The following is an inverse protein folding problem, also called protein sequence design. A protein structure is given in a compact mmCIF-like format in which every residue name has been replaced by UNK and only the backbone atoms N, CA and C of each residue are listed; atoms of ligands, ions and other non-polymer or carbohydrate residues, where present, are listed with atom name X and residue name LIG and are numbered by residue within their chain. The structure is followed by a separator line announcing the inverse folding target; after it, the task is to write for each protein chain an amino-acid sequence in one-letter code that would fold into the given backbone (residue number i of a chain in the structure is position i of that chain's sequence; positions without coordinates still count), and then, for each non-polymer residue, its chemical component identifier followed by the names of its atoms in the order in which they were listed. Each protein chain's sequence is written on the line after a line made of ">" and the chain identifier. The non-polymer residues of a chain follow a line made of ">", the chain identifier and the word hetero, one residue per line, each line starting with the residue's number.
data_IF_876086029765
#
_entry.id   IF_876086029765
#
_cell.length_a   1.000
_cell.length_b   1.000
_cell.length_c   1.000
_cell.angle_alpha   90.00
_cell.angle_beta   90.00
_cell.angle_gamma   90.00
#
_symmetry.space_group_name_H-M   'P 1'
#
loop_
_entity.id
_entity.type
_entity.pdbx_description
1 polymer ?
#
# COMPACT_ATOMS: atom_id res chain seq x y z
N UNK A 1 31.16 11.39 31.22
CA UNK A 1 31.47 11.58 30.01
C UNK A 1 30.42 12.17 29.26
N UNK A 2 29.81 13.44 28.89
CA UNK A 2 28.52 14.02 28.60
C UNK A 2 28.99 13.60 26.54
N UNK A 3 27.71 13.27 26.62
CA UNK A 3 27.93 13.15 24.63
C UNK A 3 26.98 14.78 24.57
N UNK A 4 28.42 15.16 23.88
CA UNK A 4 28.16 16.71 22.92
C UNK A 4 27.08 16.82 21.84
N UNK A 5 26.00 17.02 22.19
CA UNK A 5 25.18 17.58 21.15
C UNK A 5 25.06 18.62 20.78
N UNK A 6 26.61 19.40 20.67
CA UNK A 6 26.74 20.50 19.83
C UNK A 6 26.36 20.29 18.46
N UNK A 7 25.16 20.65 18.16
CA UNK A 7 24.72 21.46 17.24
C UNK A 7 25.60 21.45 15.89
N UNK A 8 25.14 20.49 14.58
CA UNK A 8 25.07 21.10 13.59
C UNK A 8 23.59 20.63 12.90
N UNK A 9 22.65 21.38 13.29
CA UNK A 9 21.31 21.52 12.89
C UNK A 9 20.67 22.94 12.23
N UNK A 10 21.11 22.93 10.78
CA UNK A 10 20.89 24.33 10.12
C UNK A 10 19.00 23.82 9.76
N UNK A 11 18.51 22.79 10.35
CA UNK A 11 16.80 22.54 9.84
C UNK A 11 15.86 23.33 10.89
N UNK A 12 16.70 23.88 11.82
CA UNK A 12 16.15 24.69 12.98
C UNK A 12 15.99 26.43 12.42
N UNK A 13 17.26 26.68 11.62
CA UNK A 13 17.14 27.94 11.19
C UNK A 13 15.43 29.09 10.59
N UNK A 14 15.29 28.36 10.48
CA UNK A 14 13.50 28.61 9.58
C UNK A 14 12.35 28.84 10.67
N UNK A 15 12.41 28.25 11.54
CA UNK A 15 11.16 28.43 12.55
C UNK A 15 11.03 29.74 13.35
N UNK A 16 10.56 30.39 13.10
CA UNK A 16 10.15 31.67 14.29
C UNK A 16 9.95 31.41 15.34
N UNK A 17 9.48 30.54 15.69
CA UNK A 17 8.91 29.87 17.23
C UNK A 17 10.05 29.31 17.49
N UNK A 18 10.86 28.58 17.13
CA UNK A 18 11.57 27.94 17.92
C UNK A 18 12.89 29.01 17.87
N UNK A 19 13.03 29.79 17.54
CA UNK A 19 14.26 31.10 17.48
C UNK A 19 13.87 31.66 18.70
N UNK A 20 12.04 32.57 18.51
CA UNK A 20 12.02 33.04 19.98
C UNK A 20 12.35 32.58 21.17
N UNK A 21 11.73 31.30 21.35
CA UNK A 21 11.96 30.08 22.39
C UNK A 21 13.73 30.25 22.54
N UNK A 22 14.32 30.35 21.84
CA UNK A 22 15.81 30.08 21.84
C UNK A 22 16.23 31.66 22.82
N UNK A 23 16.05 32.39 21.86
CA UNK A 23 15.98 33.83 22.79
C UNK A 23 15.30 33.93 24.06
N UNK A 24 14.16 33.89 24.11
CA UNK A 24 13.41 34.07 25.47
C UNK A 24 14.06 32.69 26.39
N UNK A 25 15.30 31.89 26.22
CA UNK A 25 15.43 31.04 27.26
C UNK A 25 14.97 29.94 27.61
N UNK A 26 13.97 29.91 26.93
CA UNK A 26 12.49 28.68 27.41
C UNK A 26 13.27 27.16 26.82
N UNK A 27 14.76 27.00 26.15
CA UNK A 27 15.00 26.04 25.94
C UNK A 27 15.89 25.55 26.65
N UNK A 28 16.06 26.40 27.69
CA UNK A 28 16.92 26.27 29.39
C UNK A 28 16.03 25.86 30.19
N UNK A 29 14.85 25.53 30.64
CA UNK A 29 14.19 25.22 31.51
C UNK A 29 13.99 23.98 31.41
N UNK A 30 13.98 23.52 32.93
CA UNK A 30 14.53 22.40 33.25
C UNK A 30 13.55 21.18 33.45
N UNK A 31 12.08 21.44 33.06
CA UNK A 31 10.72 20.68 33.11
C UNK A 31 10.89 20.23 31.67
N UNK A 32 11.20 21.23 30.79
CA UNK A 32 11.48 20.88 29.22
C UNK A 32 12.47 20.17 28.88
N UNK A 33 13.76 20.28 29.41
CA UNK A 33 15.02 19.52 29.42
C UNK A 33 14.81 17.74 29.89
N UNK A 34 13.58 18.33 31.02
CA UNK A 34 13.40 16.59 31.35
C UNK A 34 12.59 15.87 30.17
N UNK A 35 11.68 16.80 29.59
CA UNK A 35 11.01 15.68 28.81
C UNK A 35 11.62 15.72 27.44
N UNK A 36 12.36 16.53 27.21
CA UNK A 36 13.30 16.38 26.40
C UNK A 36 13.99 15.35 25.78
N UNK A 37 14.42 15.46 27.38
CA UNK A 37 15.68 13.83 27.54
C UNK A 37 14.49 12.64 27.73
N UNK A 38 13.44 12.67 27.88
CA UNK A 38 12.37 11.69 28.25
C UNK A 38 12.17 11.17 26.87
N UNK A 39 11.77 11.84 25.65
CA UNK A 39 11.78 11.90 24.45
C UNK A 39 12.60 11.07 23.70
N UNK A 40 13.92 11.83 23.87
CA UNK A 40 15.23 11.26 23.29
C UNK A 40 15.46 9.93 23.66
N UNK A 41 15.16 9.25 24.91
CA UNK A 41 15.64 8.03 25.98
C UNK A 41 14.08 7.22 25.40
N UNK A 42 13.30 7.40 25.14
CA UNK A 42 11.92 6.42 23.83
C UNK A 42 12.54 6.23 22.80
N UNK A 43 13.01 7.34 21.64
CA UNK A 43 13.40 7.25 20.83
C UNK A 43 14.35 6.47 20.08
N UNK A 44 15.41 6.37 21.24
CA UNK A 44 16.49 5.73 20.78
C UNK A 44 16.55 4.19 21.73
N UNK A 45 15.42 3.97 22.54
CA UNK A 45 14.94 2.49 22.59
C UNK A 45 14.27 1.91 21.64
N UNK A 46 13.15 2.88 21.37
CA UNK A 46 12.41 2.15 19.84
C UNK A 46 13.86 2.38 18.73
N UNK A 47 14.82 3.05 18.06
CA UNK A 47 15.44 3.04 16.98
C UNK A 47 16.01 1.52 17.42
N UNK A 48 16.87 1.56 18.57
CA UNK A 48 17.46 0.44 18.76
C UNK A 48 16.96 -1.22 18.87
N UNK A 49 15.60 -1.30 19.20
CA UNK A 49 14.72 -2.27 18.69
C UNK A 49 14.70 -2.50 17.29
N UNK A 50 14.06 -1.01 16.42
CA UNK A 50 14.08 -1.36 15.55
C UNK A 50 15.53 -2.21 14.17
N UNK A 51 16.84 -1.55 15.16
CA UNK A 51 17.81 -2.15 14.64
C UNK A 51 17.86 -3.25 14.90
N UNK A 52 17.56 -4.30 16.15
CA UNK A 52 17.55 -5.36 16.09
C UNK A 52 16.90 -6.65 15.65
N UNK A 53 15.53 -6.06 15.01
CA UNK A 53 14.65 -6.69 14.17
C UNK A 53 14.91 -6.60 12.60
N UNK A 54 15.61 -5.94 12.36
CA UNK A 54 16.10 -6.14 10.76
C UNK A 54 16.27 -7.15 10.05
N UNK A 55 15.50 -7.69 9.12
CA UNK A 55 16.29 -9.09 8.58
C UNK A 55 16.02 -10.62 9.19
N UNK A 56 14.95 -10.08 10.41
CA UNK A 56 14.88 -11.39 11.31
C UNK A 56 13.57 -12.29 11.09
N UNK A 57 12.44 -11.53 10.26
CA UNK A 57 11.26 -11.34 9.87
C UNK A 57 11.23 -11.49 8.84
N UNK A 58 10.68 -12.85 8.30
CA UNK A 58 10.18 -13.09 6.72
C UNK A 58 9.09 -14.02 6.91
N UNK A 59 7.98 -14.23 5.97
CA UNK A 59 7.09 -14.66 5.54
C UNK A 59 7.14 -15.36 4.51
N UNK A 60 7.21 -16.65 3.89
CA UNK A 60 7.26 -17.45 3.08
C UNK A 60 5.81 -17.65 2.12
N UNK A 61 5.65 -18.58 1.49
CA UNK A 61 4.30 -18.67 0.49
C UNK A 61 3.18 -19.37 1.19
N UNK A 62 4.15 -20.72 1.90
CA UNK A 62 3.87 -21.47 2.38
C UNK A 62 2.50 -21.07 3.50
N UNK A 63 3.28 -20.21 4.10
CA UNK A 63 2.79 -19.66 5.74
C UNK A 63 1.36 -18.60 4.38
N UNK A 64 1.88 -17.51 3.72
CA UNK A 64 0.37 -16.98 2.92
C UNK A 64 -0.98 -18.28 2.40
N UNK A 65 -0.19 -19.29 2.20
CA UNK A 65 -1.57 -19.95 1.51
C UNK A 65 -2.01 -20.97 2.44
N UNK A 66 -1.19 -21.07 3.94
CA UNK A 66 -2.28 -21.95 5.12
C UNK A 66 -3.02 -20.44 5.66
N UNK A 67 -2.36 -19.09 6.10
CA UNK A 67 -3.42 -18.49 6.49
C UNK A 67 -4.27 -18.23 5.42
N UNK A 68 -4.99 -17.93 4.31
CA UNK A 68 -5.36 -18.18 3.67
C UNK A 68 -6.73 -18.97 3.60
N UNK A 69 -6.05 -20.13 3.52
CA UNK A 69 -7.06 -21.30 3.73
C UNK A 69 -7.48 -21.71 4.83
N UNK A 70 -6.41 -21.04 6.45
CA UNK A 70 -7.85 -21.01 7.84
C UNK A 70 -8.43 -19.76 7.70
N UNK A 71 -8.44 -18.94 6.97
CA UNK A 71 -9.28 -17.67 7.05
C UNK A 71 -10.09 -17.73 6.00
N UNK A 72 -10.63 -18.23 4.99
CA UNK A 72 -10.85 -18.45 3.84
C UNK A 72 -12.22 -17.28 3.20
N UNK A 73 -13.25 -17.48 4.61
CA UNK A 73 -14.21 -16.78 4.97
C UNK A 73 -14.17 -14.69 4.83
N UNK A 74 -12.78 -14.75 5.84
CA UNK A 74 -12.98 -13.14 5.58
C UNK A 74 -12.15 -12.82 4.30
N UNK A 75 -11.71 -13.61 3.05
CA UNK A 75 -11.83 -13.19 2.14
C UNK A 75 -13.17 -12.95 0.59
N UNK A 76 -13.77 -12.98 1.63
CA UNK A 76 -15.34 -13.07 0.72
C UNK A 76 -15.57 -11.72 0.33
N UNK A 77 -15.85 -11.22 -0.79
CA UNK A 77 -16.26 -10.23 -1.77
C UNK A 77 -17.43 -9.49 -0.92
N UNK A 78 -16.95 -8.29 -0.39
CA UNK A 78 -18.24 -7.65 0.02
C UNK A 78 -19.12 -6.83 -0.57
N UNK A 79 -19.05 -6.28 -1.93
CA UNK A 79 -19.62 -5.54 -3.39
C UNK A 79 -19.05 -6.91 -4.42
N UNK A 80 -20.13 -6.45 -5.05
CA UNK A 80 -19.53 -6.48 -6.68
C UNK A 80 -18.18 -5.79 -6.98
N UNK A 81 -17.40 -6.57 -7.91
CA UNK A 81 -16.27 -5.97 -8.47
C UNK A 81 -16.28 -6.28 -9.81
N UNK A 82 -15.44 -5.35 -10.25
CA UNK A 82 -14.64 -6.18 -12.07
C UNK A 82 -13.22 -5.50 -12.05
N UNK A 83 -12.69 -6.77 -12.76
CA UNK A 83 -11.22 -6.34 -13.06
C UNK A 83 -11.00 -6.35 -14.58
N UNK A 84 -10.51 -5.28 -14.57
CA UNK A 84 -10.12 -4.63 -15.95
C UNK A 84 -8.60 -4.12 -16.47
N UNK A 85 -8.48 -3.81 -17.69
CA UNK A 85 -7.38 -3.42 -17.93
C UNK A 85 -7.33 -1.76 -18.66
N UNK A 86 -7.20 -0.90 -17.86
CA UNK A 86 -7.57 0.32 -17.94
C UNK A 86 -6.44 1.26 -19.01
N UNK A 87 -6.67 1.87 -20.06
CA UNK A 87 -5.95 2.39 -21.03
C UNK A 87 -6.58 3.78 -21.10
N UNK A 88 -5.07 4.88 -20.23
CA UNK A 88 -5.76 6.36 -19.94
C UNK A 88 -5.39 7.16 -21.21
N UNK A 89 -5.83 8.25 -21.12
CA UNK A 89 -5.44 9.58 -22.11
C UNK A 89 -4.69 9.25 -23.19
N UNK A 90 -5.65 8.43 -24.29
CA UNK A 90 -5.91 8.01 -25.51
C UNK A 90 -6.36 9.16 -26.94
N UNK A 91 -5.83 9.11 -27.73
CA UNK A 91 -6.26 10.03 -28.75
C UNK A 91 -7.93 9.35 -29.29
N UNK A 92 -8.97 9.63 -30.15
CA UNK A 92 -9.90 9.05 -30.35
C UNK A 92 -9.80 7.79 -31.26
N UNK A 93 -8.61 7.94 -32.29
CA UNK A 93 -8.39 6.92 -33.27
C UNK A 93 -7.89 5.71 -32.38
N UNK A 94 -6.73 5.68 -31.62
CA UNK A 94 -6.00 5.03 -30.57
C UNK A 94 -6.92 4.24 -29.44
N UNK A 95 -7.92 5.10 -29.39
CA UNK A 95 -9.03 4.27 -28.52
C UNK A 95 -10.10 3.49 -28.95
N UNK A 96 -10.17 3.68 -30.44
CA UNK A 96 -10.92 2.57 -31.51
C UNK A 96 -10.30 1.75 -32.25
N UNK A 97 -9.32 1.92 -32.09
CA UNK A 97 -8.04 0.65 -32.44
C UNK A 97 -7.75 -0.55 -31.06
N UNK A 98 -7.73 0.30 -29.77
CA UNK A 98 -7.38 -0.61 -28.82
C UNK A 98 -8.83 -1.62 -29.03
N UNK A 99 -9.57 -1.01 -28.39
CA UNK A 99 -10.86 -1.69 -28.21
C UNK A 99 -11.21 -2.53 -29.52
N UNK A 100 -10.78 -2.27 -30.81
CA UNK A 100 -11.81 -3.13 -31.89
C UNK A 100 -10.26 -4.27 -31.50
N UNK A 101 -9.18 -4.24 -31.56
CA UNK A 101 -8.04 -4.91 -31.58
C UNK A 101 -8.54 -6.11 -30.37
N UNK A 102 -8.79 -6.05 -29.12
CA UNK A 102 -9.25 -6.58 -27.80
C UNK A 102 -10.21 -6.86 -27.85
N UNK A 103 -11.38 -6.35 -28.53
CA UNK A 103 -13.01 -7.19 -28.36
C UNK A 103 -12.80 -8.66 -29.26
N UNK A 104 -12.12 -8.21 -30.99
CA UNK A 104 -11.48 -9.30 -31.42
C UNK A 104 -10.72 -10.46 -31.73
N UNK A 105 -9.81 -10.53 -30.41
CA UNK A 105 -8.82 -11.17 -30.06
C UNK A 105 -8.82 -11.64 -28.67
N UNK A 106 -8.59 -12.99 -28.71
CA UNK A 106 -7.94 -13.36 -27.05
C UNK A 106 -7.08 -12.61 -26.79
N UNK A 107 -6.74 -12.33 -25.78
CA UNK A 107 -5.57 -11.49 -24.69
C UNK A 107 -4.27 -12.16 -24.86
N UNK A 108 -4.43 -13.45 -25.05
CA UNK A 108 -3.22 -14.58 -25.46
C UNK A 108 -2.63 -14.21 -27.33
N UNK A 109 -3.46 -13.76 -27.79
CA UNK A 109 -2.74 -13.29 -29.58
C UNK A 109 -1.89 -12.19 -29.56
N UNK A 110 -1.17 -12.45 -30.71
CA UNK A 110 0.21 -11.60 -30.81
C UNK A 110 -0.36 -10.28 -31.15
N UNK A 111 -1.23 -9.75 -31.35
CA UNK A 111 -1.88 -8.36 -31.77
C UNK A 111 -2.75 -8.06 -30.49
N UNK A 112 -3.39 -8.60 -29.05
CA UNK A 112 -3.67 -8.34 -27.88
C UNK A 112 -2.42 -8.00 -27.12
N UNK A 113 -1.42 -8.67 -27.29
CA UNK A 113 0.06 -8.81 -26.61
C UNK A 113 0.68 -7.53 -27.34
N UNK A 114 0.61 -7.40 -28.42
CA UNK A 114 1.39 -5.92 -29.29
C UNK A 114 0.76 -4.91 -28.64
N UNK A 115 -0.57 -4.40 -28.76
CA UNK A 115 -1.39 -3.74 -28.17
C UNK A 115 -1.57 -3.32 -26.28
N UNK A 116 -1.47 -4.33 -25.55
CA UNK A 116 -0.97 -4.42 -24.14
C UNK A 116 0.44 -3.40 -23.74
N UNK A 117 1.44 -4.36 -24.91
CA UNK A 117 3.00 -3.74 -24.29
C UNK A 117 3.17 -2.56 -24.95
N UNK A 118 2.76 -2.01 -26.10
CA UNK A 118 2.77 -0.72 -26.87
C UNK A 118 2.34 0.18 -25.73
N UNK A 119 0.85 0.16 -25.18
CA UNK A 119 0.28 0.93 -24.12
C UNK A 119 -0.08 0.71 -23.11
N UNK A 120 0.81 -0.11 -22.50
CA UNK A 120 1.16 -0.16 -20.78
C UNK A 120 -0.22 -0.11 -20.00
N UNK A 121 -1.23 -0.40 -20.06
CA UNK A 121 -2.13 -0.17 -19.83
C UNK A 121 -2.47 -0.64 -18.06
N UNK A 122 -3.29 0.04 -16.97
CA UNK A 122 -2.87 0.06 -15.57
C UNK A 122 -3.89 -1.33 -15.20
N UNK A 123 -3.92 -2.41 -14.70
CA UNK A 123 -4.72 -3.57 -14.08
C UNK A 123 -5.60 -2.74 -12.77
N UNK A 124 -6.64 -2.97 -13.16
CA UNK A 124 -7.47 -2.19 -11.76
C UNK A 124 -8.69 -2.46 -11.96
N UNK A 125 -9.04 -2.85 -10.28
CA UNK A 125 -10.48 -3.63 -9.56
C UNK A 125 -11.41 -2.74 -8.99
N UNK A 126 -12.46 -2.39 -9.69
CA UNK A 126 -13.24 -1.34 -9.42
C UNK A 126 -14.59 -2.41 -8.79
N UNK A 127 -14.67 -1.37 -7.70
CA UNK A 127 -15.94 -1.88 -6.45
C UNK A 127 -17.28 -1.26 -7.25
N UNK A 128 -18.17 -1.67 -7.71
CA UNK A 128 -20.08 -1.27 -7.74
C UNK A 128 -20.07 0.13 -7.20
N UNK A 129 -20.11 -0.32 -6.11
CA UNK A 129 -20.69 0.99 -4.98
C UNK A 129 -19.67 2.26 -4.76
N UNK A 130 -17.97 2.25 -5.63
CA UNK A 130 -17.22 3.06 -5.62
C UNK A 130 -17.51 4.10 -6.56
N UNK A 131 -18.23 3.24 -7.53
CA UNK A 131 -18.65 3.88 -8.59
C UNK A 131 -19.58 5.18 -8.83
N UNK A 132 -19.58 6.13 -9.62
CA UNK A 132 -20.67 7.00 -9.93
C UNK A 132 -21.76 6.42 -10.56
N UNK A 133 -22.84 6.24 -10.51
CA UNK A 133 -23.98 5.67 -11.04
C UNK A 133 -24.06 5.20 -12.86
N UNK A 134 -24.12 6.09 -13.44
CA UNK A 134 -23.30 6.42 -14.93
C UNK A 134 -22.59 5.52 -15.58
N UNK A 135 -21.47 5.60 -14.35
CA UNK A 135 -20.00 5.02 -14.72
C UNK A 135 -20.29 3.57 -14.15
N UNK A 136 -20.83 3.15 -12.89
CA UNK A 136 -21.06 1.94 -12.78
C UNK A 136 -22.18 1.07 -13.58
N UNK A 137 -22.84 1.27 -13.77
CA UNK A 137 -23.82 0.75 -14.78
C UNK A 137 -23.31 0.58 -16.36
N UNK A 138 -22.36 1.53 -17.06
CA UNK A 138 -21.67 0.96 -17.94
C UNK A 138 -20.77 0.14 -17.98
N UNK A 139 -19.81 0.07 -16.65
CA UNK A 139 -18.62 -0.62 -16.57
C UNK A 139 -19.14 -2.22 -16.31
N UNK A 140 -20.20 -2.25 -15.21
CA UNK A 140 -20.86 -3.43 -14.94
C UNK A 140 -21.88 -4.65 -16.25
N UNK A 141 -22.21 -3.49 -17.07
CA UNK A 141 -23.11 -3.62 -18.23
C UNK A 141 -22.28 -4.43 -19.23
N UNK A 142 -20.99 -4.49 -19.33
CA UNK A 142 -19.93 -4.53 -20.75
C UNK A 142 -19.41 -6.21 -20.16
N UNK A 143 -20.06 -6.99 -21.39
CA UNK A 143 -19.61 -8.76 -20.65
C UNK A 143 -18.07 -8.55 -20.63
N UNK A 144 -17.75 -9.84 -20.30
CA UNK A 144 -16.29 -9.85 -20.14
C UNK A 144 -16.11 -10.71 -21.51
N UNK A 145 -14.30 -9.97 -21.05
CA UNK A 145 -13.92 -10.29 -22.51
C UNK A 145 -14.44 -8.89 -23.83
N UNK A 146 -15.03 -8.27 -22.99
CA UNK A 146 -15.01 -7.21 -24.08
C UNK A 146 -14.98 -5.51 -23.42
N UNK A 147 -14.38 -4.96 -24.27
CA UNK A 147 -14.25 -3.28 -24.00
C UNK A 147 -15.20 -1.95 -24.01
N UNK A 148 -14.93 -1.30 -22.95
CA UNK A 148 -16.17 0.44 -23.62
C UNK A 148 -14.72 1.20 -23.86
N UNK A 149 -15.08 2.80 -24.08
CA UNK A 149 -15.08 3.86 -24.20
C UNK A 149 -15.69 4.55 -23.63
N UNK A 150 -14.67 5.58 -22.67
CA UNK A 150 -15.14 6.93 -22.22
C UNK A 150 -14.14 8.11 -22.51
N UNK A 151 -14.83 8.99 -22.74
CA UNK A 151 -13.89 10.59 -23.20
C UNK A 151 -13.98 11.01 -21.83
N UNK A 152 -13.25 11.57 -21.51
CA UNK A 152 -12.31 12.12 -20.39
C UNK A 152 -11.77 13.48 -20.64
N UNK A 153 -11.96 14.48 -19.57
CA UNK A 153 -11.30 15.87 -20.51
C UNK A 153 -9.78 16.34 -20.96
N UNK A 154 -9.23 14.98 -20.60
CA UNK A 154 -7.69 14.56 -20.84
C UNK A 154 -7.63 13.73 -22.30
N UNK A 155 -8.73 13.31 -22.39
CA UNK A 155 -8.80 12.52 -24.20
C UNK A 155 -9.50 11.19 -23.75
N UNK A 156 -9.52 9.83 -24.01
CA UNK A 156 -10.22 8.93 -24.18
C UNK A 156 -9.24 7.26 -22.86
N UNK A 157 -10.47 7.00 -22.43
CA UNK A 157 -10.00 6.00 -21.52
C UNK A 157 -10.42 4.70 -22.44
N UNK A 158 -9.87 3.55 -22.32
CA UNK A 158 -10.79 2.53 -22.96
C UNK A 158 -10.73 1.35 -21.31
N UNK A 159 -11.97 0.55 -21.52
CA UNK A 159 -11.85 -0.57 -20.16
C UNK A 159 -11.80 -1.76 -20.70
N UNK A 160 -10.89 -2.71 -20.56
CA UNK A 160 -11.23 -3.70 -21.31
C UNK A 160 -12.17 -4.72 -19.45
N UNK A 161 -12.84 -5.47 -20.01
CA UNK A 161 -13.12 -6.28 -18.92
C UNK A 161 -12.34 -7.77 -19.26
N UNK A 162 -11.72 -8.13 -17.65
CA UNK A 162 -11.13 -9.40 -17.75
C UNK A 162 -11.90 -10.15 -16.97
N UNK A 163 -12.68 -9.52 -15.54
CA UNK A 163 -13.34 -10.70 -14.85
C UNK A 163 -14.35 -9.75 -14.54
N UNK A 164 -15.38 -10.26 -13.98
CA UNK A 164 -16.41 -9.94 -13.44
C UNK A 164 -16.89 -10.86 -11.95
N UNK A 165 -16.56 -10.27 -10.54
CA UNK A 165 -16.94 -11.23 -9.76
C UNK A 165 -18.45 -10.62 -8.87
N UNK A 166 -18.91 -11.81 -8.25
CA UNK A 166 -20.26 -11.46 -7.51
C UNK A 166 -19.98 -11.15 -5.68
N UNK A 167 -20.55 -9.98 -5.64
CA UNK A 167 -20.88 -9.91 -3.60
C UNK A 167 -20.45 -11.41 -3.17
N UNK A 168 -20.18 -11.84 -1.82
CA UNK A 168 -20.05 -13.31 -1.57
C UNK A 168 -18.73 -14.60 -2.32
N UNK A 169 -18.76 -14.16 -3.17
CA UNK A 169 -17.65 -15.25 -4.05
C UNK A 169 -16.33 -14.62 -2.91
N UNK A 170 -15.55 -15.74 -3.02
CA UNK A 170 -14.02 -15.78 -2.54
C UNK A 170 -13.43 -14.90 -3.52
N UNK A 171 -12.10 -14.20 -2.56
CA UNK A 171 -10.98 -13.96 -3.67
C UNK A 171 -9.85 -14.55 -3.82
N UNK A 172 -9.54 -15.04 -4.81
CA UNK A 172 -8.02 -16.01 -4.93
C UNK A 172 -7.47 -15.05 -4.59
N UNK A 173 -6.31 -15.89 -4.20
CA UNK A 173 -5.39 -15.82 -3.51
C UNK A 173 -4.04 -14.58 -3.97
N UNK A 174 -4.11 -14.37 -5.19
CA UNK A 174 -3.57 -13.31 -6.22
C UNK A 174 -3.94 -12.13 -5.85
N UNK A 175 -5.04 -11.72 -5.51
CA UNK A 175 -5.96 -10.70 -5.39
C UNK A 175 -5.61 -10.66 -3.36
N UNK A 176 -4.76 -11.11 -2.71
CA UNK A 176 -5.04 -11.20 -1.43
C UNK A 176 -3.71 -11.24 -0.49
N UNK A 177 -2.15 -12.08 -1.11
CA UNK A 177 -1.46 -12.45 -0.87
C UNK A 177 -0.49 -10.89 -0.37
N UNK A 178 -0.69 -10.18 -0.81
CA UNK A 178 0.28 -8.62 -0.19
C UNK A 178 -0.83 -8.20 1.30
N UNK A 179 -2.04 -8.53 1.37
CA UNK A 179 -3.01 -8.06 2.51
C UNK A 179 -2.39 -9.25 3.65
N UNK A 180 -2.24 -10.61 3.23
CA UNK A 180 -2.11 -11.56 4.27
C UNK A 180 -1.06 -11.55 4.65
N UNK A 181 0.37 -11.09 3.53
CA UNK A 181 1.79 -11.32 3.85
C UNK A 181 1.98 -9.77 4.96
N UNK A 182 1.05 -8.80 4.74
CA UNK A 182 1.49 -7.45 5.92
C UNK A 182 0.70 -7.56 7.24
N UNK A 183 -0.17 -8.81 7.07
CA UNK A 183 -0.83 -9.01 8.13
C UNK A 183 0.24 -10.00 9.16
N UNK A 184 0.87 -11.11 8.76
CA UNK A 184 1.57 -11.99 9.03
C UNK A 184 2.85 -11.37 9.27
N UNK A 185 3.41 -10.42 8.82
CA UNK A 185 4.81 -9.75 8.91
C UNK A 185 4.43 -8.57 10.34
N UNK A 186 2.88 -8.06 10.23
CA UNK A 186 2.69 -7.40 11.34
C UNK A 186 3.21 -8.20 12.73
N UNK A 187 1.91 -9.36 12.52
CA UNK A 187 2.01 -10.65 14.04
C UNK A 187 3.35 -10.55 14.08
N UNK A 188 4.45 -11.45 13.17
CA UNK A 188 6.10 -11.82 13.73
C UNK A 188 6.39 -11.04 14.39
N UNK A 189 6.46 -9.44 13.42
CA UNK A 189 7.45 -8.76 13.81
C UNK A 189 6.62 -7.72 15.81
N UNK A 190 5.60 -7.92 16.03
CA UNK A 190 5.27 -7.30 17.46
C UNK A 190 5.74 -9.05 18.79
N UNK A 191 5.38 -10.32 18.20
CA UNK A 191 6.32 -10.82 18.31
C UNK A 191 7.68 -11.07 19.16
N UNK A 192 8.19 -10.88 18.02
CA UNK A 192 9.53 -10.58 17.77
C UNK A 192 10.04 -9.37 18.75
N UNK A 193 9.54 -8.29 18.63
CA UNK A 193 9.60 -7.21 19.76
C UNK A 193 9.49 -7.77 20.76
N UNK A 194 8.74 -8.43 21.43
CA UNK A 194 8.31 -8.66 22.51
C UNK A 194 9.55 -9.36 23.10
N UNK A 195 9.61 -10.59 22.50
CA UNK A 195 10.95 -11.25 22.68
C UNK A 195 12.27 -10.77 22.71
N UNK A 196 12.52 -9.72 22.22
CA UNK A 196 13.60 -8.68 22.58
C UNK A 196 13.81 -7.83 23.81
N UNK A 197 12.55 -7.25 23.63
CA UNK A 197 12.33 -6.47 25.16
C UNK A 197 12.47 -7.70 26.37
N UNK A 198 11.78 -8.92 26.45
CA UNK A 198 11.83 -9.77 27.42
C UNK A 198 13.53 -9.97 27.92
N UNK A 199 14.65 -10.34 26.56
CA UNK A 199 14.94 -10.55 26.70
C UNK A 199 16.44 -9.68 27.48
N UNK A 200 16.12 -8.75 27.00
CA UNK A 200 17.15 -7.24 27.36
C UNK A 200 16.56 -7.18 28.71
N UNK A 201 15.14 -7.10 28.97
CA UNK A 201 14.93 -6.47 30.51
C UNK A 201 15.64 -7.93 31.23
N UNK A 202 15.56 -9.09 30.83
CA UNK A 202 16.68 -9.99 31.98
C UNK A 202 18.15 -10.11 32.14
N UNK A 203 18.62 -9.10 30.69
CA UNK A 203 20.04 -9.23 30.46
C UNK A 203 20.32 -7.63 31.40
N UNK A 204 19.58 -6.78 31.71
CA UNK A 204 20.15 -5.33 32.25
C UNK A 204 19.44 -5.34 33.22
N UNK A 205 18.70 -6.25 34.13
CA UNK A 205 18.08 -5.93 35.38
C UNK A 205 18.67 -7.07 35.88
N UNK A 206 19.99 -7.00 35.82
CA UNK A 206 20.58 -7.69 36.62
C UNK A 206 21.30 -6.58 37.28
N UNK A 207 21.45 -6.93 38.81
CA UNK A 207 22.54 -6.08 39.64
C UNK A 207 23.82 -5.60 39.41
#
# INVERSE_FOLDING_TARGET
>A
MFLSCASKNEAGKNDPIYRAAVIDRFVDDQNLMEEVLGFNKKIIAAKYIQKLMVGRVAVNMTEIDSFYNEHKTEFKRKDDEVLVLVFKKLNKNTAIKIKTTLDRNALDSEKASEIISKNKPERAVFKRRNLKEGLSKRLFGVKKSNSLIIQQDDGFTVFYILEKFNKGTLKDLVFVSDEIQAKLLAIKNHQLKEKIIDSLGVEYAKP
#
